data_IF_804813107583
#
_entry.id   IF_804813107583
#
_cell.length_a   1.000
_cell.length_b   1.000
_cell.length_c   1.000
_cell.angle_alpha   90.00
_cell.angle_beta   90.00
_cell.angle_gamma   90.00
#
_symmetry.space_group_name_H-M   'P 1'
#
loop_
_entity.id
_entity.type
_entity.pdbx_description
1 polymer ?
#
# COMPACT_ATOMS: atom_id res chain seq x y z
N UNK A 1 -24.00 -23.17 -5.24
CA UNK A 1 -24.36 -22.64 -6.68
C UNK A 1 -25.60 -23.64 -7.59
N UNK A 2 -25.93 -24.95 -7.66
CA UNK A 2 -26.98 -25.46 -8.12
C UNK A 2 -28.26 -24.95 -8.39
N UNK A 3 -28.78 -24.47 -6.88
CA UNK A 3 -29.66 -24.47 -6.32
C UNK A 3 -30.29 -22.97 -6.36
N UNK A 4 -29.08 -21.91 -6.26
CA UNK A 4 -28.95 -20.54 -6.54
C UNK A 4 -29.17 -20.21 -8.42
N UNK A 5 -29.04 -21.31 -9.23
CA UNK A 5 -29.72 -20.80 -10.62
C UNK A 5 -30.79 -21.02 -10.37
N UNK A 6 -31.30 -22.43 -9.80
CA UNK A 6 -32.82 -23.07 -10.09
C UNK A 6 -33.75 -21.73 -9.67
N UNK A 7 -32.97 -20.95 -8.51
CA UNK A 7 -34.07 -19.90 -7.99
C UNK A 7 -33.62 -18.49 -8.61
N UNK A 8 -32.57 -18.16 -9.30
CA UNK A 8 -32.51 -17.49 -10.38
C UNK A 8 -33.87 -17.58 -11.38
N UNK A 9 -33.59 -18.85 -11.94
CA UNK A 9 -34.79 -19.23 -13.21
C UNK A 9 -36.15 -18.82 -12.53
N UNK A 10 -36.56 -19.06 -11.38
CA UNK A 10 -38.18 -19.19 -10.57
C UNK A 10 -37.99 -17.89 -10.12
N UNK A 11 -37.27 -16.98 -10.11
CA UNK A 11 -37.78 -15.59 -9.65
C UNK A 11 -37.96 -15.01 -11.19
N UNK A 12 -37.06 -14.98 -12.57
CA UNK A 12 -37.21 -14.61 -13.69
C UNK A 12 -38.40 -15.19 -14.04
N UNK A 13 -38.90 -16.07 -14.11
CA UNK A 13 -40.15 -16.61 -14.73
C UNK A 13 -41.70 -16.45 -13.84
N UNK A 14 -41.45 -15.59 -13.09
CA UNK A 14 -42.42 -15.37 -12.11
C UNK A 14 -42.69 -13.86 -12.58
N UNK A 15 -41.25 -13.28 -12.42
CA UNK A 15 -41.72 -11.66 -12.79
C UNK A 15 -42.28 -11.49 -14.49
N UNK A 16 -41.96 -12.97 -15.53
CA UNK A 16 -42.14 -12.36 -16.76
C UNK A 16 -44.29 -12.81 -16.34
N UNK A 17 -44.47 -13.39 -15.40
CA UNK A 17 -46.09 -13.12 -15.57
C UNK A 17 -46.95 -12.46 -14.60
N UNK A 18 -45.91 -11.03 -13.87
CA UNK A 18 -46.83 -10.44 -13.02
C UNK A 18 -46.59 -9.06 -13.82
N UNK A 19 -47.87 -8.62 -13.46
CA UNK A 19 -48.54 -6.83 -14.09
C UNK A 19 -47.87 -5.97 -12.75
N UNK A 20 -47.72 -5.87 -11.89
CA UNK A 20 -46.79 -5.57 -11.10
C UNK A 20 -45.18 -5.57 -10.57
N UNK A 21 -44.19 -4.99 -12.16
CA UNK A 21 -43.04 -5.69 -12.01
C UNK A 21 -42.06 -5.02 -11.03
N UNK A 22 -42.34 -3.97 -10.84
CA UNK A 22 -41.40 -3.25 -9.72
C UNK A 22 -41.37 -3.84 -8.13
N UNK A 23 -42.72 -4.11 -7.68
CA UNK A 23 -43.05 -5.10 -6.46
C UNK A 23 -42.23 -6.07 -6.51
N UNK A 24 -42.68 -6.49 -7.92
CA UNK A 24 -42.31 -8.18 -7.70
C UNK A 24 -40.82 -7.90 -8.04
N UNK A 25 -39.79 -6.79 -8.77
CA UNK A 25 -38.50 -6.95 -8.73
C UNK A 25 -37.78 -6.94 -7.29
N UNK A 26 -38.33 -5.76 -6.50
CA UNK A 26 -37.92 -5.56 -5.38
C UNK A 26 -37.96 -7.12 -4.83
N UNK A 27 -39.00 -7.88 -4.66
CA UNK A 27 -38.83 -8.48 -3.63
C UNK A 27 -38.37 -9.58 -4.25
N UNK A 28 -38.09 -10.42 -5.31
CA UNK A 28 -37.29 -10.99 -5.73
C UNK A 28 -35.40 -10.64 -5.37
N UNK A 29 -35.06 -9.41 -5.71
CA UNK A 29 -33.78 -8.77 -5.27
C UNK A 29 -33.57 -9.39 -3.81
N UNK A 30 -34.73 -9.20 -3.13
CA UNK A 30 -34.58 -9.12 -1.83
C UNK A 30 -34.33 -10.98 -1.40
N UNK A 31 -34.97 -11.55 -1.55
CA UNK A 31 -34.74 -12.83 -1.59
C UNK A 31 -33.47 -13.70 -2.08
N UNK A 32 -33.24 -13.16 -3.63
CA UNK A 32 -31.65 -13.32 -3.78
C UNK A 32 -30.96 -12.89 -3.61
N UNK A 33 -30.70 -12.03 -2.56
CA UNK A 33 -29.97 -11.10 -1.49
C UNK A 33 -29.92 -12.14 -0.85
N UNK A 34 -30.73 -12.41 0.00
CA UNK A 34 -30.40 -13.38 1.42
C UNK A 34 -29.87 -14.91 0.99
N UNK A 35 -30.12 -15.57 -0.23
CA UNK A 35 -29.81 -16.64 -0.82
C UNK A 35 -28.29 -16.37 -0.98
N UNK A 36 -27.65 -15.08 -1.59
CA UNK A 36 -26.22 -14.90 -1.72
C UNK A 36 -25.58 -14.47 -0.43
N UNK A 37 -25.94 -13.97 0.80
CA UNK A 37 -25.71 -14.00 1.65
C UNK A 37 -25.48 -15.31 2.80
N UNK A 38 -26.38 -16.53 2.33
CA UNK A 38 -26.50 -17.64 2.82
C UNK A 38 -25.45 -18.04 2.33
N UNK A 39 -24.96 -18.19 1.16
CA UNK A 39 -23.51 -18.84 0.47
C UNK A 39 -22.39 -18.25 0.73
N UNK A 40 -22.18 -17.11 1.17
CA UNK A 40 -21.41 -16.03 2.05
C UNK A 40 -20.54 -16.90 3.00
N UNK A 41 -21.74 -16.54 3.74
CA UNK A 41 -21.85 -17.53 5.01
C UNK A 41 -20.71 -18.97 4.93
N UNK A 42 -21.68 -19.23 4.14
CA UNK A 42 -21.06 -21.04 4.47
C UNK A 42 -19.70 -21.01 3.47
N UNK A 43 -19.25 -20.22 2.87
CA UNK A 43 -17.54 -19.66 2.27
C UNK A 43 -16.98 -18.87 3.03
N UNK A 44 -17.65 -18.44 4.19
CA UNK A 44 -16.46 -17.88 5.52
C UNK A 44 -16.55 -18.98 5.93
N UNK A 45 -16.86 -20.26 6.18
CA UNK A 45 -17.22 -20.95 7.12
C UNK A 45 -16.23 -21.93 6.19
N UNK A 46 -16.12 -22.27 5.11
CA UNK A 46 -15.24 -22.66 4.49
C UNK A 46 -13.74 -22.49 4.45
N UNK A 47 -13.63 -21.22 4.54
CA UNK A 47 -12.30 -20.41 4.75
C UNK A 47 -11.62 -20.76 6.09
N UNK A 48 -12.55 -20.68 6.94
CA UNK A 48 -12.52 -20.68 8.25
C UNK A 48 -11.23 -21.68 8.71
N UNK A 49 -11.39 -22.84 8.02
CA UNK A 49 -11.05 -24.06 8.16
C UNK A 49 -9.06 -24.13 8.21
N UNK A 50 -8.94 -22.66 7.21
CA UNK A 50 -7.57 -22.80 6.73
C UNK A 50 -7.04 -21.52 7.49
N UNK A 51 -7.59 -21.18 8.12
CA UNK A 51 -7.61 -19.23 9.25
C UNK A 51 -5.96 -19.69 9.68
N UNK A 52 -5.75 -20.76 10.80
CA UNK A 52 -4.65 -20.76 11.53
C UNK A 52 -3.72 -20.56 10.74
N UNK A 53 -3.10 -22.03 9.64
CA UNK A 53 -2.38 -21.60 8.55
C UNK A 53 -1.86 -20.53 8.21
N UNK A 54 -3.06 -19.87 7.70
CA UNK A 54 -2.93 -18.70 6.65
C UNK A 54 -2.69 -17.33 7.50
N UNK A 55 -3.10 -17.55 8.73
CA UNK A 55 -2.98 -16.04 9.85
C UNK A 55 -1.38 -16.50 10.06
N UNK A 56 -0.45 -17.57 10.13
CA UNK A 56 0.51 -18.07 10.98
C UNK A 56 1.39 -17.49 9.93
N UNK A 57 1.14 -17.64 8.55
CA UNK A 57 1.87 -17.60 7.24
C UNK A 57 1.86 -15.56 7.19
N UNK A 58 0.57 -15.27 6.82
CA UNK A 58 0.88 -13.32 6.99
C UNK A 58 1.24 -13.18 8.00
N UNK A 59 1.24 -13.60 9.38
CA UNK A 59 2.11 -13.24 10.46
C UNK A 59 3.88 -13.10 10.15
N UNK A 60 4.24 -14.13 9.63
CA UNK A 60 5.29 -14.60 9.17
C UNK A 60 5.69 -13.44 7.95
N UNK A 61 5.28 -13.13 6.97
CA UNK A 61 5.46 -12.69 5.86
C UNK A 61 5.34 -11.10 6.26
N UNK A 62 4.72 -10.56 7.25
CA UNK A 62 4.74 -9.00 7.79
C UNK A 62 6.00 -9.18 8.55
N UNK A 63 6.00 -9.61 9.50
CA UNK A 63 7.45 -9.90 10.26
C UNK A 63 8.50 -9.35 9.41
N UNK A 64 8.40 -10.17 8.38
CA UNK A 64 9.81 -10.44 7.39
C UNK A 64 9.64 -8.96 6.51
N UNK A 65 8.58 -8.46 5.96
CA UNK A 65 8.53 -7.34 5.34
C UNK A 65 8.98 -6.35 5.86
N UNK A 66 8.26 -5.73 7.25
CA UNK A 66 8.53 -4.41 8.42
C UNK A 66 9.57 -4.73 8.55
N UNK A 67 10.29 -5.98 9.12
CA UNK A 67 11.86 -6.09 9.31
C UNK A 67 12.75 -5.18 8.03
N UNK A 68 12.54 -5.85 6.85
CA UNK A 68 13.19 -5.68 5.71
C UNK A 68 13.49 -3.97 5.36
N UNK A 69 12.15 -3.28 5.66
CA UNK A 69 11.57 -2.28 5.18
C UNK A 69 12.76 -1.03 6.00
N UNK A 70 12.50 -1.51 7.67
CA UNK A 70 13.12 -0.73 9.03
C UNK A 70 14.51 -1.15 8.41
N UNK A 71 15.16 -2.43 8.44
CA UNK A 71 16.64 -2.64 8.35
C UNK A 71 17.28 -1.68 7.32
N UNK A 72 16.40 -1.61 5.83
CA UNK A 72 16.88 -0.80 4.63
C UNK A 72 16.52 0.67 4.74
N UNK A 73 16.17 1.21 5.64
CA UNK A 73 15.99 2.18 5.66
C UNK A 73 16.99 2.98 7.14
N UNK A 74 16.98 2.20 8.10
CA UNK A 74 18.39 2.86 8.74
C UNK A 74 19.03 1.94 8.85
N UNK A 75 20.17 2.62 8.22
CA UNK A 75 21.55 1.70 7.81
C UNK A 75 22.18 2.19 9.23
N UNK A 76 23.54 0.79 9.97
CA UNK A 76 24.25 1.60 10.48
C UNK A 76 24.95 2.20 10.39
N UNK A 77 25.37 2.65 9.02
CA UNK A 77 26.29 4.23 8.46
C UNK A 77 25.27 4.25 7.33
N UNK A 78 25.06 5.68 7.46
CA UNK A 78 24.09 6.82 6.73
C UNK A 78 24.99 7.18 5.97
N UNK A 79 26.46 7.21 5.69
CA UNK A 79 27.50 7.83 5.22
C UNK A 79 27.75 6.95 3.82
N UNK A 80 28.14 6.23 4.29
CA UNK A 80 28.36 5.01 2.99
C UNK A 80 27.05 4.32 2.29
N UNK A 81 26.34 4.39 3.15
CA UNK A 81 24.54 4.00 2.32
C UNK A 81 24.07 4.42 0.88
N UNK A 82 23.71 3.45 0.55
CA UNK A 82 22.80 3.97 -1.02
C UNK A 82 21.96 4.56 -0.62
N UNK A 83 21.49 6.00 -1.58
CA UNK A 83 19.90 6.84 -0.78
C UNK A 83 19.59 7.55 -2.11
N UNK A 84 18.56 6.89 -2.16
CA UNK A 84 17.33 7.76 -3.65
C UNK A 84 16.84 8.66 -2.75
N UNK A 85 16.73 10.01 -3.03
CA UNK A 85 15.98 11.64 -2.57
C UNK A 85 14.94 11.88 -3.97
N UNK A 86 13.83 12.15 -2.82
CA UNK A 86 12.87 12.29 -3.67
C UNK A 86 13.16 14.31 -3.46
N UNK A 87 13.53 15.01 -4.26
CA UNK A 87 13.98 16.17 -4.25
C UNK A 87 12.36 17.24 -4.22
N UNK A 88 11.34 16.52 -4.89
CA UNK A 88 10.23 17.47 -5.24
C UNK A 88 9.05 16.66 -5.54
N UNK A 89 8.18 16.81 -4.17
CA UNK A 89 7.44 15.95 -3.93
C UNK A 89 5.81 16.77 -4.58
N UNK A 90 5.12 16.21 -5.07
CA UNK A 90 3.38 16.59 -6.12
C UNK A 90 3.01 17.31 -4.88
N UNK A 91 2.76 18.92 -4.65
CA UNK A 91 1.86 19.51 -3.74
C UNK A 91 0.51 18.71 -3.87
N UNK A 92 -0.17 18.04 -2.71
CA UNK A 92 -1.45 17.18 -2.92
C UNK A 92 -1.94 17.23 -1.37
N UNK A 93 -2.94 16.25 -1.27
CA UNK A 93 -3.04 16.09 0.20
C UNK A 93 -2.60 14.71 0.67
N UNK A 94 -2.66 14.26 1.57
CA UNK A 94 -1.64 13.58 2.83
C UNK A 94 -1.94 12.47 2.08
N UNK A 95 -3.03 11.86 2.14
CA UNK A 95 -3.39 10.40 0.84
C UNK A 95 -2.74 10.52 -0.28
N UNK A 96 -2.25 11.48 -1.08
CA UNK A 96 -1.40 11.33 -1.94
C UNK A 96 -0.12 11.57 -1.77
N UNK A 97 0.30 12.39 -0.90
CA UNK A 97 1.59 12.09 -0.03
C UNK A 97 1.99 10.94 0.18
N UNK A 98 1.45 10.77 0.86
CA UNK A 98 1.49 8.96 1.16
C UNK A 98 2.04 7.92 0.32
N UNK A 99 0.81 7.74 -1.10
CA UNK A 99 0.90 7.15 -2.18
C UNK A 99 2.36 7.60 -3.13
N UNK A 100 2.86 9.37 -2.95
CA UNK A 100 4.08 9.06 -3.70
C UNK A 100 5.19 8.40 -2.64
N UNK A 101 5.33 8.51 -1.29
CA UNK A 101 6.32 7.77 -0.39
C UNK A 101 5.79 6.60 -0.71
N UNK A 102 5.06 5.48 -0.56
CA UNK A 102 4.97 3.92 -1.00
C UNK A 102 5.63 3.63 -2.72
N UNK A 103 5.23 4.95 -3.13
CA UNK A 103 5.90 4.27 -4.44
C UNK A 103 7.46 4.66 -4.59
N UNK A 104 7.74 5.14 -3.69
CA UNK A 104 9.07 5.58 -2.99
C UNK A 104 9.66 4.63 -2.34
N UNK A 105 9.18 4.10 -1.66
CA UNK A 105 9.29 2.76 -1.12
C UNK A 105 9.54 1.59 -1.78
N UNK A 106 8.68 1.28 -2.52
CA UNK A 106 8.63 0.28 -3.70
C UNK A 106 10.47 -0.30 -4.47
N UNK A 107 10.20 1.03 -4.90
CA UNK A 107 11.74 1.98 -5.93
C UNK A 107 13.17 1.60 -5.31
N UNK A 108 12.48 2.44 -3.54
CA UNK A 108 14.14 2.39 -3.24
C UNK A 108 14.85 0.28 -2.34
N UNK A 109 13.29 -0.61 -2.55
CA UNK A 109 13.70 -1.88 -1.85
C UNK A 109 13.61 -2.38 -3.09
N UNK A 110 13.74 -2.32 -4.46
CA UNK A 110 13.86 -2.68 -5.52
C UNK A 110 15.26 -2.61 -5.66
N UNK A 111 15.88 -1.54 -5.68
CA UNK A 111 17.02 -0.73 -6.00
C UNK A 111 18.11 -0.96 -4.38
N UNK A 112 17.31 -1.69 -3.26
CA UNK A 112 18.04 -1.26 -1.89
C UNK A 112 18.87 -0.12 -1.57
N UNK A 113 18.39 0.83 -1.28
CA UNK A 113 18.89 2.17 -1.50
C UNK A 113 17.90 2.97 0.20
N UNK A 114 18.48 3.44 0.86
CA UNK A 114 17.21 4.73 1.85
C UNK A 114 16.51 5.81 0.83
N UNK A 115 15.42 5.68 0.93
CA UNK A 115 14.68 6.70 1.05
C UNK A 115 14.66 8.13 1.81
N UNK A 116 14.68 8.72 1.09
CA UNK A 116 14.99 10.34 1.70
C UNK A 116 13.75 10.93 0.58
N UNK A 117 13.25 12.33 1.28
CA UNK A 117 11.90 13.03 0.86
C UNK A 117 11.98 14.59 1.51
N UNK A 118 12.36 15.13 0.20
CA UNK A 118 11.66 16.92 0.66
C UNK A 118 10.29 17.38 0.88
N UNK A 119 9.89 17.95 2.31
CA UNK A 119 8.77 17.54 2.35
C UNK A 119 8.60 19.85 2.15
N UNK A 120 9.81 20.08 1.74
CA UNK A 120 9.12 21.41 1.81
C UNK A 120 8.61 22.03 0.76
N UNK A 121 7.49 21.16 -0.06
CA UNK A 121 6.31 21.64 -1.07
C UNK A 121 4.88 21.42 -0.18
N UNK A 122 4.75 20.63 1.07
CA UNK A 122 3.92 20.17 1.56
C UNK A 122 2.86 21.12 2.29
N UNK A 123 2.14 21.40 2.40
CA UNK A 123 0.81 22.13 3.16
C UNK A 123 1.02 21.41 4.69
N UNK A 124 1.67 19.97 4.88
CA UNK A 124 1.32 20.06 5.69
C UNK A 124 2.98 19.65 6.74
N UNK A 125 3.79 20.48 6.34
CA UNK A 125 5.01 21.04 7.27
C UNK A 125 5.30 22.52 6.90
N UNK A 126 5.66 23.19 7.79
CA UNK A 126 6.38 24.58 7.66
C UNK A 126 8.02 24.03 7.36
N UNK A 127 7.66 24.85 6.10
CA UNK A 127 9.16 25.05 4.85
C UNK A 127 9.84 23.11 5.17
N UNK A 128 9.25 22.75 5.19
CA UNK A 128 9.69 21.28 5.49
C UNK A 128 10.40 20.51 6.89
N UNK A 129 9.91 21.28 7.45
CA UNK A 129 10.27 21.25 9.05
C UNK A 129 9.55 20.07 9.31
N UNK A 130 9.95 18.53 9.88
CA UNK A 130 9.06 17.82 10.19
C UNK A 130 9.37 17.21 11.57
N UNK A 131 9.32 18.47 12.51
CA UNK A 131 9.52 18.67 14.13
C UNK A 131 7.92 18.10 14.44
N UNK A 132 6.96 19.19 13.78
CA UNK A 132 5.19 19.28 14.42
C UNK A 132 5.26 17.92 13.73
N UNK A 133 5.41 17.57 12.63
CA UNK A 133 4.90 16.72 11.68
C UNK A 133 4.55 15.43 12.34
N UNK A 134 3.28 14.98 12.67
CA UNK A 134 2.55 13.87 13.71
C UNK A 134 3.35 12.23 13.38
N UNK A 135 4.25 12.42 12.27
CA UNK A 135 4.62 10.65 12.14
C UNK A 135 6.56 10.89 12.11
N UNK A 136 6.76 9.23 12.45
CA UNK A 136 8.30 9.54 12.63
C UNK A 136 8.99 10.12 11.05
N UNK A 137 10.26 10.00 11.24
CA UNK A 137 11.05 10.31 10.34
C UNK A 137 10.84 8.88 9.30
N UNK A 138 11.51 8.88 8.00
CA UNK A 138 11.07 8.14 7.07
C UNK A 138 12.39 6.79 7.27
N UNK A 139 13.47 7.57 7.26
CA UNK A 139 14.74 6.80 7.25
C UNK A 139 15.35 7.70 9.01
N UNK A 140 16.67 7.00 9.27
CA UNK A 140 17.50 7.36 10.17
C UNK A 140 18.49 8.39 9.89
N UNK A 141 18.97 8.26 8.28
CA UNK A 141 19.69 9.33 7.69
C UNK A 141 18.85 10.68 7.34
N UNK A 142 19.52 11.63 7.80
CA UNK A 142 19.07 13.44 7.74
C UNK A 142 19.00 13.51 6.15
N UNK A 143 18.29 14.02 5.19
CA UNK A 143 17.97 14.71 4.49
C UNK A 143 19.17 15.50 3.43
N UNK A 144 19.44 15.48 2.43
CA UNK A 144 21.41 16.02 2.06
C UNK A 144 20.99 17.57 1.81
N UNK A 145 21.82 18.53 1.91
CA UNK A 145 21.56 19.66 1.67
C UNK A 145 21.75 20.33 0.39
N UNK A 146 22.91 19.31 -0.61
CA UNK A 146 22.77 19.65 -1.97
C UNK A 146 22.72 18.27 -2.25
N UNK A 147 22.21 18.29 -3.73
CA UNK A 147 22.19 16.76 -4.63
C UNK A 147 22.84 17.58 -6.15
N UNK A 148 23.69 18.05 -5.71
CA UNK A 148 24.48 18.22 -7.69
C UNK A 148 25.81 17.24 -8.16
N UNK A 149 26.32 16.60 -7.11
CA UNK A 149 27.22 15.26 -7.43
C UNK A 149 26.05 13.93 -7.63
N UNK A 150 24.52 14.09 -7.12
CA UNK A 150 23.97 12.72 -7.11
C UNK A 150 23.31 13.22 -8.68
N UNK A 151 22.97 11.33 -8.88
CA UNK A 151 22.23 11.19 -10.40
C UNK A 151 21.21 11.45 -10.29
N UNK A 152 21.21 12.39 -11.01
CA UNK A 152 19.55 12.61 -11.10
C UNK A 152 18.74 11.36 -12.32
N UNK A 153 17.96 10.77 -12.00
CA UNK A 153 16.55 9.92 -11.99
C UNK A 153 15.44 10.77 -12.98
N UNK A 154 15.06 9.93 -14.04
CA UNK A 154 14.15 10.30 -14.58
C UNK A 154 13.08 8.75 -14.71
N UNK A 155 11.88 8.88 -14.47
CA UNK A 155 10.92 7.85 -14.39
C UNK A 155 9.57 8.36 -14.79
N UNK A 156 9.34 7.41 -16.33
CA UNK A 156 8.55 7.82 -17.10
C UNK A 156 7.80 6.74 -17.40
N UNK A 157 6.58 6.67 -17.39
CA UNK A 157 6.06 5.04 -18.31
C UNK A 157 6.40 4.07 -17.43
N UNK A 158 7.39 2.79 -18.60
CA UNK A 158 8.18 1.91 -17.55
C UNK A 158 9.10 2.02 -17.56
N UNK A 159 10.10 3.02 -17.61
CA UNK A 159 11.42 3.21 -17.04
C UNK A 159 11.47 4.23 -15.96
N UNK A 160 12.71 3.72 -15.38
CA UNK A 160 13.34 4.35 -13.73
C UNK A 160 14.64 4.57 -13.99
N UNK A 161 15.42 5.53 -14.18
CA UNK A 161 16.79 5.33 -14.05
C UNK A 161 17.45 6.45 -14.65
N UNK A 162 18.62 6.67 -15.08
CA UNK A 162 19.11 7.99 -14.74
C UNK A 162 19.38 8.70 -16.14
N UNK A 163 19.31 9.88 -16.25
CA UNK A 163 19.11 11.13 -16.91
C UNK A 163 20.00 10.58 -18.29
N UNK A 164 21.36 10.52 -18.18
CA UNK A 164 22.49 10.24 -19.27
C UNK A 164 21.90 9.82 -20.22
N UNK A 165 22.26 10.04 -21.46
CA UNK A 165 22.19 9.51 -22.83
C UNK A 165 22.71 7.90 -23.61
N UNK A 166 23.21 7.79 -22.37
CA UNK A 166 23.38 6.11 -22.38
C UNK A 166 22.90 5.25 -22.19
N UNK A 167 21.51 4.57 -22.13
CA UNK A 167 20.55 4.12 -22.04
C UNK A 167 20.77 2.83 -21.58
N UNK A 168 22.55 2.24 -21.26
CA UNK A 168 22.63 0.86 -20.98
C UNK A 168 24.03 0.80 -20.39
N UNK A 169 24.13 1.56 -19.34
CA UNK A 169 25.23 2.16 -18.02
C UNK A 169 24.25 1.55 -17.06
N UNK A 170 24.42 0.33 -16.54
CA UNK A 170 24.17 0.01 -15.27
C UNK A 170 25.18 1.09 -14.30
N UNK A 171 24.44 2.39 -13.96
CA UNK A 171 25.08 3.21 -12.87
C UNK A 171 24.54 2.68 -11.69
N UNK A 172 26.31 2.24 -11.30
CA UNK A 172 26.74 2.13 -9.93
C UNK A 172 26.49 2.76 -8.44
N UNK A 173 26.30 4.04 -8.83
CA UNK A 173 25.78 5.21 -8.22
C UNK A 173 24.86 5.19 -6.97
N UNK A 174 25.73 5.07 -6.01
CA UNK A 174 24.73 5.13 -4.38
C UNK A 174 23.98 5.90 -4.05
N UNK A 175 24.34 7.31 -4.58
CA UNK A 175 23.32 8.35 -4.54
C UNK A 175 22.49 8.78 -5.53
N UNK A 176 21.40 8.58 -5.67
CA UNK A 176 20.67 9.05 -6.80
C UNK A 176 19.59 10.29 -6.57
N UNK A 177 18.67 11.03 -7.14
CA UNK A 177 17.52 11.77 -6.85
C UNK A 177 16.59 12.09 -7.87
N UNK A 178 15.48 12.40 -7.68
CA UNK A 178 14.52 12.97 -8.74
C UNK A 178 13.81 13.85 -8.91
N UNK A 179 14.00 14.50 -9.59
CA UNK A 179 13.21 16.41 -9.71
C UNK A 179 11.47 16.12 -9.73
N UNK A 180 11.03 15.11 -10.72
CA UNK A 180 9.95 15.03 -11.29
C UNK A 180 8.92 13.80 -10.35
N UNK A 181 7.43 14.22 -10.35
CA UNK A 181 6.89 13.32 -9.19
C UNK A 181 6.43 12.48 -9.78
N UNK A 182 6.46 11.60 -10.87
CA UNK A 182 6.13 10.61 -11.82
C UNK A 182 6.92 9.36 -11.35
N UNK A 183 6.75 8.71 -10.88
CA UNK A 183 6.88 7.39 -10.65
C UNK A 183 6.32 6.51 -11.03
N UNK A 184 5.33 6.60 -12.69
CA UNK A 184 4.85 6.05 -13.39
C UNK A 184 4.82 4.15 -13.81
N UNK A 185 5.84 3.60 -13.14
CA UNK A 185 6.18 1.99 -12.98
C UNK A 185 4.97 1.78 -13.90
N UNK A 186 4.44 1.44 -14.91
CA UNK A 186 3.40 0.81 -15.41
C UNK A 186 2.87 -0.37 -14.56
N UNK A 187 2.18 0.25 -13.86
CA UNK A 187 1.36 -1.13 -12.76
C UNK A 187 2.07 -2.90 -13.07
N UNK A 188 2.96 -2.72 -12.46
CA UNK A 188 3.72 -4.47 -12.73
C UNK A 188 2.68 -5.14 -11.70
N UNK A 189 2.99 -6.00 -11.91
CA UNK A 189 1.40 -6.88 -11.49
C UNK A 189 2.22 -7.29 -9.75
N UNK A 190 3.63 -7.39 -9.89
CA UNK A 190 4.05 -7.95 -8.64
C UNK A 190 5.13 -6.35 -8.71
N UNK A 191 5.11 -6.34 -7.42
CA UNK A 191 6.10 -5.29 -6.87
C UNK A 191 7.66 -5.72 -6.85
N UNK A 192 8.74 -5.06 -7.91
CA UNK A 192 10.09 -5.64 -8.29
C UNK A 192 10.36 -6.10 -7.14
N UNK A 193 10.54 -5.22 -6.47
CA UNK A 193 11.25 -5.70 -5.07
C UNK A 193 11.24 -7.70 -4.48
N UNK A 194 9.72 -7.84 -4.93
CA UNK A 194 9.50 -8.98 -4.56
C UNK A 194 9.57 -10.20 -5.37
N UNK A 195 10.39 -11.40 -4.91
CA UNK A 195 10.36 -11.98 -5.68
C UNK A 195 8.72 -13.60 -5.93
N UNK A 196 9.35 -14.06 -7.20
CA UNK A 196 8.06 -14.73 -7.74
C UNK A 196 8.01 -15.78 -6.61
N UNK A 197 8.85 -16.18 -6.02
CA UNK A 197 8.08 -17.35 -4.93
C UNK A 197 7.59 -16.65 -3.73
N UNK A 198 8.10 -15.52 -3.33
CA UNK A 198 7.41 -14.99 -2.04
C UNK A 198 5.95 -14.36 -2.58
N UNK A 199 5.75 -13.77 -4.01
CA UNK A 199 4.91 -13.48 -4.41
C UNK A 199 3.58 -14.56 -4.22
N UNK A 200 4.29 -16.01 -5.11
CA UNK A 200 3.38 -16.55 -5.12
C UNK A 200 3.04 -17.17 -3.33
N UNK A 201 3.66 -17.59 -2.77
CA UNK A 201 3.51 -17.66 -1.20
C UNK A 201 2.12 -16.55 -0.44
N UNK A 202 2.48 -15.03 -0.89
CA UNK A 202 1.61 -14.18 -0.55
C UNK A 202 0.02 -14.59 -1.45
N UNK A 203 -0.45 -14.66 -2.56
CA UNK A 203 -1.39 -15.18 -3.13
C UNK A 203 -1.98 -16.43 -2.31
N UNK A 204 -1.35 -17.03 -1.73
CA UNK A 204 -1.93 -18.31 -0.97
C UNK A 204 -2.71 -18.06 0.19
N UNK A 205 -2.33 -16.74 0.84
CA UNK A 205 -2.83 -16.17 2.30
C UNK A 205 -4.10 -14.94 1.91
N UNK A 206 -3.56 -14.11 0.78
CA UNK A 206 -4.30 -13.15 0.92
C UNK A 206 -4.78 -12.45 -1.40
N UNK A 207 -6.07 -12.05 -0.89
CA UNK A 207 -6.82 -11.95 -2.26
C UNK A 207 -6.55 -10.89 -2.97
N UNK A 208 -5.56 -10.04 -2.65
CA UNK A 208 -4.86 -8.81 -3.23
C UNK A 208 -3.38 -8.87 -2.54
N UNK A 209 -2.35 -9.50 -2.94
CA UNK A 209 -1.09 -9.13 -2.08
C UNK A 209 -0.48 -8.13 -2.85
N UNK A 210 -0.74 -7.11 -3.65
CA UNK A 210 0.00 -5.66 -4.24
C UNK A 210 -0.48 -4.82 -2.72
N UNK A 211 -2.38 -4.87 -2.88
CA UNK A 211 -2.39 -4.10 -1.35
C UNK A 211 -2.17 -4.64 -0.20
N UNK A 212 -1.46 -5.51 0.50
CA UNK A 212 -1.03 -5.88 1.46
C UNK A 212 0.21 -5.69 1.72
N UNK A 213 1.22 -5.54 0.71
CA UNK A 213 2.42 -4.86 0.77
C UNK A 213 2.45 -3.61 0.43
N UNK A 214 1.44 -2.50 0.12
CA UNK A 214 1.61 -1.16 0.07
C UNK A 214 0.86 -0.83 1.47
N UNK A 215 0.36 -1.68 2.09
CA UNK A 215 -0.46 -1.72 3.27
C UNK A 215 0.82 -1.86 4.33
N UNK A 216 1.47 -2.60 4.34
CA UNK A 216 3.13 -2.72 5.36
C UNK A 216 4.03 -1.29 5.10
N UNK A 217 3.95 -0.69 3.75
CA UNK A 217 4.58 0.16 3.16
C UNK A 217 4.27 1.50 4.04
N UNK A 218 2.67 1.51 3.73
CA UNK A 218 1.86 2.57 4.76
C UNK A 218 1.66 2.58 6.19
N UNK A 219 1.82 1.43 6.46
CA UNK A 219 1.98 1.36 8.04
C UNK A 219 3.58 1.72 8.64
N UNK A 220 4.57 1.38 7.85
CA UNK A 220 5.85 1.95 8.11
C UNK A 220 6.16 3.16 8.03
N UNK A 221 5.78 3.95 7.25
CA UNK A 221 5.27 5.48 6.66
C UNK A 221 4.43 6.30 7.91
N UNK A 222 3.42 5.45 8.42
CA UNK A 222 2.39 6.49 9.15
C UNK A 222 2.48 6.07 10.63
N UNK A 223 4.23 5.73 10.98
CA UNK A 223 4.22 4.95 12.86
C UNK A 223 3.91 6.67 13.01
N UNK A 224 3.14 6.81 14.40
CA UNK A 224 2.89 8.44 15.00
C UNK A 224 4.07 7.93 16.00
N UNK A 225 4.30 9.53 16.19
CA UNK A 225 5.21 9.92 17.03
C UNK A 225 4.77 9.73 18.47
N UNK A 226 5.23 9.61 20.00
CA UNK A 226 4.74 9.39 21.29
C UNK A 226 3.57 10.39 21.33
N UNK A 227 3.58 11.68 21.04
CA UNK A 227 2.81 12.17 21.49
C UNK A 227 1.31 12.26 20.49
N UNK A 228 1.40 11.99 19.22
CA UNK A 228 0.76 11.57 18.30
C UNK A 228 -0.73 10.86 19.04
N UNK A 229 0.60 9.27 19.45
CA UNK A 229 0.24 7.93 19.66
C UNK A 229 -1.12 8.15 20.83
N UNK A 230 -0.37 8.72 21.84
CA UNK A 230 -1.36 9.52 22.99
C UNK A 230 -2.50 10.33 22.79
N UNK A 231 -2.38 10.99 21.78
CA UNK A 231 -4.02 11.87 21.07
C UNK A 231 -5.03 10.57 20.37
N UNK A 232 -4.15 9.30 19.80
CA UNK A 232 -5.06 8.45 19.09
C UNK A 232 -5.44 7.45 20.08
N UNK A 233 -4.87 7.20 21.60
CA UNK A 233 -5.30 6.08 22.53
C UNK A 233 -6.26 6.83 23.14
N UNK A 234 -6.11 8.31 23.47
CA UNK A 234 -6.93 9.07 24.09
C UNK A 234 -8.99 9.47 23.08
N UNK A 235 -8.49 9.50 21.86
CA UNK A 235 -9.84 9.41 21.19
C UNK A 235 -10.80 8.08 21.13
N UNK A 236 -9.76 7.08 20.93
CA UNK A 236 -10.32 5.67 21.03
C UNK A 236 -11.37 5.47 22.37
N UNK A 237 -10.23 6.01 22.99
CA UNK A 237 -11.81 5.51 24.38
C UNK A 237 -12.92 6.99 24.12
N UNK A 238 -12.46 7.69 23.97
CA UNK A 238 -13.59 8.93 24.17
C UNK A 238 -15.02 8.39 23.23
N UNK A 239 -14.57 7.59 22.18
CA UNK A 239 -15.73 7.26 21.55
C UNK A 239 -16.17 5.82 20.89
N UNK A 240 -15.56 5.22 22.28
CA UNK A 240 -15.89 3.88 22.42
C UNK A 240 -15.76 2.59 21.21
N UNK A 241 -14.59 3.01 21.12
CA UNK A 241 -14.29 2.54 19.17
C UNK A 241 -14.24 1.00 19.73
N UNK A 242 -15.18 -0.08 19.39
CA UNK A 242 -15.27 -1.15 19.51
C UNK A 242 -15.75 -2.06 18.40
N UNK A 243 -15.34 -2.91 18.05
CA UNK A 243 -16.06 -4.01 16.70
C UNK A 243 -17.19 -4.98 17.34
N UNK A 244 -18.16 -5.33 16.31
CA UNK A 244 -17.64 -5.06 14.99
C UNK A 244 -18.26 -3.15 14.54
N UNK A 245 -17.30 -2.81 13.70
CA UNK A 245 -17.19 -1.90 12.58
C UNK A 245 -17.33 -2.00 11.43
N UNK A 246 -18.07 -0.93 11.00
CA UNK A 246 -18.24 -1.03 9.07
C UNK A 246 -17.07 -0.06 8.66
#
# INVERSE_FOLDING_TARGET
MRHFWMAIKHEITELEKTKNITLATNAAVGRLSDRIRALTVDIEDLQSYDNVWKSKLAAKSSNHLTKWIHQLQNPSDCETASKFYWKELEECGIGCVMHQLVRGLDHTMEKTQVLLANFNNSQYTHNGDLEDFPLLPISSCSNPMNVDNWEEYICQSTYCGPKTDKMNRRSDHKLSYIKEPRITKGFAFKPAAISDEVWLEMKSFHGNPRAWISGHMLNYLMRPKPWMEKILDQHEKEIDFSTPIV
#
